data_IF_491515689869
#
_entry.id   IF_491515689869
#
_cell.length_a   1.000
_cell.length_b   1.000
_cell.length_c   1.000
_cell.angle_alpha   90.00
_cell.angle_beta   90.00
_cell.angle_gamma   90.00
#
_symmetry.space_group_name_H-M   'P 1'
#
loop_
_entity.id
_entity.type
_entity.pdbx_description
1 polymer ?
#
# COMPACT_ATOMS: atom_id res chain seq x y z
N UNK A 1 8.16 11.65 35.35
CA UNK A 1 9.85 11.77 35.02
C UNK A 1 10.11 12.23 34.09
N UNK A 2 9.92 11.45 33.28
CA UNK A 2 10.06 11.93 31.52
C UNK A 2 9.42 12.81 30.73
N UNK A 3 8.06 13.53 31.85
CA UNK A 3 7.44 14.38 30.93
C UNK A 3 8.30 15.92 31.63
N UNK A 4 8.62 15.80 33.01
CA UNK A 4 9.57 17.05 32.81
C UNK A 4 10.56 17.37 32.47
N UNK A 5 10.89 16.02 31.49
CA UNK A 5 12.24 16.61 30.81
C UNK A 5 11.82 16.37 29.34
N UNK A 6 10.46 16.75 28.96
CA UNK A 6 9.82 17.19 27.63
C UNK A 6 9.99 16.32 26.69
N UNK A 7 10.37 14.88 27.25
CA UNK A 7 10.28 13.61 26.24
C UNK A 7 8.91 12.92 26.19
N UNK A 8 8.30 12.72 24.81
CA UNK A 8 7.44 12.04 24.39
C UNK A 8 7.57 10.83 24.62
N UNK A 9 6.32 9.83 25.25
CA UNK A 9 6.28 8.27 25.62
C UNK A 9 5.18 8.08 25.18
N UNK A 10 5.31 7.07 24.35
CA UNK A 10 4.01 5.91 23.97
C UNK A 10 4.11 4.84 24.35
N UNK A 11 2.93 4.43 24.71
CA UNK A 11 2.65 3.27 25.60
C UNK A 11 2.00 2.22 25.01
N UNK A 12 2.02 0.63 24.55
CA UNK A 12 1.22 -0.06 24.24
C UNK A 12 1.39 -0.26 22.82
N UNK A 13 2.58 0.19 21.93
CA UNK A 13 2.56 0.07 20.87
C UNK A 13 2.34 -1.60 20.31
N UNK A 14 2.05 -1.75 18.91
CA UNK A 14 2.14 -3.25 18.27
C UNK A 14 3.42 -3.25 18.35
N UNK A 15 4.11 -5.27 18.07
CA UNK A 15 4.96 -4.99 17.30
C UNK A 15 5.71 -4.74 16.03
N UNK A 16 4.28 -5.44 14.95
CA UNK A 16 4.14 -4.56 13.49
C UNK A 16 4.37 -3.14 12.93
N UNK A 17 4.07 -2.08 14.45
CA UNK A 17 4.09 -0.64 14.56
C UNK A 17 5.73 -0.37 14.69
N UNK A 18 6.04 -1.09 15.79
CA UNK A 18 7.40 -1.27 15.93
C UNK A 18 8.31 -1.41 14.67
N UNK A 19 8.44 -2.37 13.61
CA UNK A 19 9.11 -2.76 13.02
C UNK A 19 8.58 -1.46 11.51
N UNK A 20 7.81 -1.01 11.45
CA UNK A 20 7.33 0.01 10.82
C UNK A 20 8.12 1.32 11.12
N UNK A 21 8.18 1.59 12.65
CA UNK A 21 8.35 2.93 12.83
C UNK A 21 10.22 2.93 12.90
N UNK A 22 10.85 1.57 13.34
CA UNK A 22 12.00 1.76 12.99
C UNK A 22 12.81 1.46 11.51
N UNK A 23 11.89 1.13 10.43
CA UNK A 23 12.34 0.81 8.93
C UNK A 23 11.82 2.60 8.51
N UNK A 24 10.82 2.88 8.83
CA UNK A 24 10.55 4.28 8.09
C UNK A 24 11.83 5.68 9.29
N UNK A 25 11.90 5.95 10.36
CA UNK A 25 12.81 6.43 11.08
C UNK A 25 14.71 5.91 10.86
N UNK A 26 14.80 4.93 10.68
CA UNK A 26 16.12 4.38 10.50
C UNK A 26 16.67 3.72 12.29
N UNK A 27 15.71 3.82 12.98
CA UNK A 27 16.26 3.64 14.46
C UNK A 27 16.62 1.89 14.54
N UNK A 28 17.21 1.47 15.88
CA UNK A 28 17.28 0.03 16.27
C UNK A 28 16.25 -0.62 17.25
N UNK A 29 15.54 -0.99 17.31
CA UNK A 29 14.67 -1.68 18.49
C UNK A 29 15.54 -2.19 19.56
N UNK A 30 15.52 -1.40 21.03
CA UNK A 30 16.63 -2.20 21.88
C UNK A 30 15.93 -2.78 22.76
N UNK A 31 15.56 -3.86 23.51
CA UNK A 31 15.15 -4.37 24.43
C UNK A 31 15.52 -4.15 25.45
N UNK A 32 16.55 -3.52 26.27
CA UNK A 32 16.79 -3.15 27.12
C UNK A 32 17.24 -1.53 27.48
N UNK A 33 17.27 -1.04 28.43
CA UNK A 33 17.60 0.52 28.37
C UNK A 33 18.98 0.71 28.50
N UNK A 34 20.20 -0.22 28.80
CA UNK A 34 21.42 -0.58 28.61
C UNK A 34 22.07 -0.54 27.52
N UNK A 35 20.77 -0.52 26.36
CA UNK A 35 21.58 -1.29 24.75
C UNK A 35 20.93 0.51 23.69
N UNK A 36 20.82 1.47 24.46
CA UNK A 36 20.76 2.71 24.04
C UNK A 36 21.86 3.33 23.89
N UNK A 37 22.38 2.77 21.85
CA UNK A 37 23.90 3.57 21.62
C UNK A 37 23.00 5.16 21.13
N UNK A 38 24.02 5.98 20.73
CA UNK A 38 23.43 7.37 20.19
C UNK A 38 23.49 6.63 18.47
N UNK A 39 23.96 5.57 18.02
CA UNK A 39 24.07 5.41 16.68
C UNK A 39 22.61 4.30 16.32
N UNK A 40 21.66 3.70 17.07
CA UNK A 40 20.47 3.47 17.41
C UNK A 40 19.39 4.23 17.22
N UNK A 41 19.82 5.37 17.21
CA UNK A 41 18.49 6.57 17.42
C UNK A 41 18.02 7.15 16.04
N UNK A 42 16.99 7.28 15.93
CA UNK A 42 16.41 7.95 14.51
C UNK A 42 16.28 9.93 14.45
N UNK A 43 16.35 10.41 13.53
CA UNK A 43 15.74 11.67 13.83
C UNK A 43 14.45 11.76 12.35
N UNK A 44 13.79 13.02 13.37
CA UNK A 44 12.34 13.36 12.79
C UNK A 44 12.69 15.06 13.35
N UNK A 45 12.01 15.86 11.85
CA UNK A 45 11.48 17.18 11.69
C UNK A 45 10.53 17.12 13.36
N UNK A 46 9.73 16.86 13.26
CA UNK A 46 8.20 16.80 13.69
C UNK A 46 7.54 15.75 14.36
N UNK A 47 7.38 15.69 15.32
CA UNK A 47 6.46 14.70 16.53
C UNK A 47 5.58 15.47 17.11
N UNK A 48 4.14 14.96 16.30
CA UNK A 48 3.06 15.88 17.43
C UNK A 48 2.17 15.01 17.86
N UNK A 49 1.34 15.45 18.75
CA UNK A 49 -0.15 14.54 18.80
C UNK A 49 -1.14 14.86 18.41
N UNK A 50 -1.81 14.11 17.67
CA UNK A 50 -3.03 15.09 16.43
C UNK A 50 -4.04 14.12 17.48
N UNK A 51 -4.74 14.85 17.97
CA UNK A 51 -6.40 14.56 18.26
C UNK A 51 -7.58 14.87 17.06
N UNK A 52 -8.13 14.38 16.83
CA UNK A 52 -9.11 14.71 15.37
C UNK A 52 -10.74 13.93 16.48
N UNK A 53 -10.87 14.64 16.72
CA UNK A 53 -12.44 14.08 17.44
C UNK A 53 -12.04 13.44 18.60
N UNK A 54 -12.37 12.15 18.89
CA UNK A 54 -11.91 11.75 20.02
C UNK A 54 -11.06 10.46 20.22
N UNK A 55 -10.17 10.32 18.93
CA UNK A 55 -9.06 9.87 18.64
C UNK A 55 -7.38 10.58 18.58
N UNK A 56 -6.70 10.19 19.32
CA UNK A 56 -5.20 10.64 19.28
C UNK A 56 -4.53 9.86 18.55
N UNK A 57 -3.77 10.41 17.85
CA UNK A 57 -2.42 9.27 17.06
C UNK A 57 -1.39 10.33 16.89
N UNK A 58 -0.08 10.17 16.91
CA UNK A 58 0.94 10.57 17.12
C UNK A 58 1.37 10.61 15.51
N UNK A 59 1.27 12.05 14.95
CA UNK A 59 2.21 11.92 13.90
C UNK A 59 3.47 12.48 13.57
N UNK A 60 4.44 11.83 12.53
CA UNK A 60 5.75 12.12 12.64
C UNK A 60 5.65 12.35 11.38
N UNK A 61 6.56 13.45 10.79
CA UNK A 61 6.94 13.49 9.88
C UNK A 61 8.22 14.98 9.70
N UNK A 62 8.51 14.74 8.79
CA UNK A 62 10.05 15.22 8.31
C UNK A 62 11.05 14.05 8.74
N UNK A 63 10.94 13.59 7.73
CA UNK A 63 11.99 12.03 8.33
C UNK A 63 12.95 12.46 6.76
N UNK A 64 14.09 12.40 7.51
CA UNK A 64 15.57 13.16 6.70
C UNK A 64 15.75 11.41 5.33
N UNK A 65 15.42 10.93 5.71
CA UNK A 65 16.14 9.47 4.86
C UNK A 65 14.89 9.39 3.96
N UNK A 66 15.28 8.91 2.26
CA UNK A 66 14.63 8.59 1.25
C UNK A 66 13.06 7.98 1.92
N UNK A 67 11.77 9.01 1.50
CA UNK A 67 11.01 8.40 1.73
C UNK A 67 10.62 7.36 1.55
N UNK A 68 10.88 6.10 2.34
CA UNK A 68 9.86 4.22 1.37
C UNK A 68 8.43 4.27 2.29
N UNK A 69 8.36 4.86 3.22
CA UNK A 69 6.86 4.64 4.11
C UNK A 69 6.10 5.89 4.20
N UNK A 70 4.59 5.82 3.80
CA UNK A 70 3.93 6.31 4.04
C UNK A 70 2.65 6.20 4.72
N UNK A 71 2.05 6.51 5.86
CA UNK A 71 0.65 6.31 6.48
C UNK A 71 -0.43 7.19 6.28
N UNK A 72 -1.42 6.26 5.82
CA UNK A 72 -2.88 7.05 5.59
C UNK A 72 -3.89 6.51 6.03
N UNK A 73 -4.25 7.61 6.67
CA UNK A 73 -5.41 7.62 7.64
C UNK A 73 -6.75 8.00 7.07
N UNK A 74 -7.14 6.45 7.35
CA UNK A 74 -8.65 6.85 6.60
C UNK A 74 -9.49 6.56 7.94
N UNK A 75 -10.85 7.48 8.03
CA UNK A 75 -12.32 7.71 8.44
C UNK A 75 -13.48 7.55 7.73
N UNK A 76 -14.12 6.84 8.48
CA UNK A 76 -15.07 6.80 7.97
C UNK A 76 -16.48 6.43 9.18
N UNK A 77 -17.83 6.60 8.28
CA UNK A 77 -19.06 6.42 9.28
C UNK A 77 -19.21 5.06 9.95
N UNK A 78 -19.04 3.92 9.06
CA UNK A 78 -19.06 2.64 9.44
C UNK A 78 -17.87 2.04 9.54
N UNK A 79 -18.00 0.69 9.87
CA UNK A 79 -16.66 -0.01 9.97
C UNK A 79 -16.92 -0.69 8.24
N UNK A 80 -17.62 -1.72 7.75
CA UNK A 80 -17.63 -1.50 6.42
C UNK A 80 -17.57 -0.54 5.64
N UNK A 81 -17.65 0.37 5.68
CA UNK A 81 -16.56 1.67 4.41
C UNK A 81 -15.58 1.52 4.88
N UNK A 82 -14.97 1.51 6.02
CA UNK A 82 -13.85 1.95 6.43
C UNK A 82 -12.92 0.81 5.82
N UNK A 83 -13.51 -0.83 5.83
CA UNK A 83 -12.50 -2.21 5.16
C UNK A 83 -12.77 -1.85 3.45
N UNK A 84 -13.51 -1.45 3.01
CA UNK A 84 -13.94 -1.41 1.55
C UNK A 84 -13.32 -0.32 1.06
N UNK A 85 -12.88 1.11 1.74
CA UNK A 85 -11.74 1.75 1.70
C UNK A 85 -10.83 1.49 1.77
N UNK A 86 -10.53 0.85 2.44
CA UNK A 86 -8.80 0.12 2.95
C UNK A 86 -8.17 -0.78 1.90
N UNK A 87 -9.66 -1.53 1.11
CA UNK A 87 -9.21 -2.68 -0.08
C UNK A 87 -9.25 -1.49 -1.20
N UNK A 88 -9.63 -0.94 -1.60
CA UNK A 88 -10.04 0.18 -2.44
C UNK A 88 -8.67 0.89 -2.88
N UNK A 89 -8.15 1.32 -1.87
CA UNK A 89 -6.54 2.14 -1.79
C UNK A 89 -5.68 1.61 -1.93
N UNK A 90 -5.82 -0.22 -1.54
CA UNK A 90 -4.55 -1.13 -2.19
C UNK A 90 -4.82 -1.33 -3.36
N UNK A 91 -5.85 -1.98 -4.41
CA UNK A 91 -6.10 -2.42 -5.19
C UNK A 91 -5.46 -0.47 -6.08
N UNK A 92 -5.74 0.47 -5.97
CA UNK A 92 -5.61 1.83 -6.86
C UNK A 92 -3.69 1.81 -6.62
N UNK A 93 -3.26 1.54 -5.32
CA UNK A 93 -1.64 1.39 -5.06
C UNK A 93 -1.11 -0.17 -6.38
N UNK A 94 -1.38 -0.93 -5.82
CA UNK A 94 -1.38 -2.38 -7.00
C UNK A 94 -0.87 -1.91 -8.26
N UNK A 95 -2.27 -0.69 -9.30
CA UNK A 95 -2.36 -0.78 -10.10
C UNK A 95 -1.46 0.52 -10.61
N UNK A 96 -1.33 1.48 -9.72
CA UNK A 96 0.42 2.50 -9.88
C UNK A 96 1.31 2.15 -10.08
N UNK A 97 2.02 1.21 -9.27
CA UNK A 97 2.78 -0.30 -9.08
C UNK A 97 3.23 -0.34 -10.10
N UNK A 98 1.91 -1.49 -11.13
CA UNK A 98 1.45 -1.97 -12.33
C UNK A 98 2.48 -0.80 -13.17
N UNK A 99 1.77 0.12 -13.48
CA UNK A 99 2.12 1.50 -14.26
C UNK A 99 3.58 2.23 -14.18
N UNK A 100 4.12 1.67 -12.85
CA UNK A 100 5.30 2.11 -13.07
C UNK A 100 6.62 1.36 -13.33
N UNK A 101 6.10 -0.13 -13.01
CA UNK A 101 7.26 -1.19 -13.50
C UNK A 101 6.89 -1.51 -14.93
N UNK A 102 5.98 -1.00 -15.50
CA UNK A 102 4.84 -1.53 -17.02
C UNK A 102 4.55 -0.32 -17.53
N UNK A 103 5.14 0.70 -18.55
CA UNK A 103 4.11 1.62 -18.65
C UNK A 103 3.29 1.39 -20.36
N UNK A 104 2.01 0.34 -20.14
CA UNK A 104 1.00 0.11 -21.28
C UNK A 104 0.05 0.48 -20.18
N UNK A 105 -0.71 0.74 -21.17
CA UNK A 105 -2.61 0.91 -20.94
C UNK A 105 -2.96 0.36 -22.32
N UNK A 106 -4.04 0.00 -21.84
CA UNK A 106 -5.06 -0.67 -22.51
C UNK A 106 -6.45 0.05 -22.64
N UNK A 107 -7.64 0.02 -22.86
CA UNK A 107 -8.78 -0.28 -23.30
C UNK A 107 -9.59 -0.59 -22.26
N UNK A 108 -10.67 -0.26 -20.70
CA UNK A 108 -11.27 -1.29 -19.99
C UNK A 108 -12.52 -1.08 -21.00
N UNK A 109 -13.39 -1.35 -20.15
CA UNK A 109 -14.89 -2.07 -20.29
C UNK A 109 -15.11 -3.15 -21.01
N UNK A 110 -14.17 -4.49 -21.58
CA UNK A 110 -14.46 -5.32 -22.80
C UNK A 110 -13.52 -5.13 -23.89
N UNK A 111 -13.32 -3.93 -24.18
CA UNK A 111 -12.71 -3.31 -25.24
C UNK A 111 -11.31 -4.24 -25.81
N UNK A 112 -10.11 -4.67 -24.63
CA UNK A 112 -9.21 -5.48 -25.39
C UNK A 112 -9.70 -7.14 -25.98
N UNK A 113 -10.73 -7.55 -24.85
CA UNK A 113 -11.68 -8.79 -25.00
C UNK A 113 -11.66 -9.49 -26.06
N UNK A 114 -12.99 -8.12 -26.77
CA UNK A 114 -13.98 -7.77 -28.14
C UNK A 114 -12.64 -8.07 -29.44
N UNK A 115 -11.66 -7.35 -29.07
CA UNK A 115 -10.80 -6.91 -29.79
C UNK A 115 -9.85 -8.81 -30.42
N UNK A 116 -9.67 -8.88 -28.90
CA UNK A 116 -8.75 -10.52 -28.82
C UNK A 116 -10.47 -11.21 -29.82
N UNK A 117 -11.45 -11.12 -29.29
CA UNK A 117 -12.57 -12.34 -29.89
C UNK A 117 -12.69 -12.16 -31.13
N UNK A 118 -12.26 -10.75 -31.82
CA UNK A 118 -12.62 -10.32 -33.28
C UNK A 118 -11.19 -11.61 -34.19
N UNK A 119 -10.11 -10.83 -33.27
CA UNK A 119 -9.17 -11.68 -33.75
C UNK A 119 -8.71 -13.08 -33.87
N UNK A 120 -9.27 -13.58 -33.27
CA UNK A 120 -9.58 -15.10 -32.81
C UNK A 120 -10.12 -15.71 -33.57
N UNK A 121 -11.64 -14.94 -34.24
CA UNK A 121 -12.31 -15.75 -34.81
C UNK A 121 -11.78 -15.48 -36.87
N UNK A 122 -11.12 -14.62 -36.88
CA UNK A 122 -10.55 -14.02 -38.21
C UNK A 122 -9.43 -15.89 -37.90
N UNK A 123 -8.83 -15.76 -37.00
CA UNK A 123 -7.82 -16.83 -37.32
C UNK A 123 -8.58 -17.98 -37.22
N UNK A 124 -9.86 -18.69 -36.12
CA UNK A 124 -10.10 -19.63 -36.81
C UNK A 124 -10.63 -20.29 -37.89
N UNK A 125 -11.11 -19.06 -38.93
CA UNK A 125 -11.47 -19.35 -40.63
C UNK A 125 -10.20 -20.10 -41.26
N UNK A 126 -9.10 -19.60 -41.15
CA UNK A 126 -7.75 -20.04 -41.31
C UNK A 126 -7.19 -21.18 -41.27
N UNK A 127 -7.99 -21.84 -40.01
CA UNK A 127 -7.75 -23.18 -39.63
C UNK A 127 -8.99 -24.71 -39.71
N UNK A 128 -8.06 -25.42 -39.66
CA UNK A 128 -9.37 -26.82 -40.20
C UNK A 128 -9.26 -27.75 -39.52
N UNK A 129 -10.27 -28.20 -39.62
CA UNK A 129 -11.04 -29.53 -38.35
C UNK A 129 -11.03 -28.86 -36.86
N UNK A 130 -10.91 -29.70 -35.56
CA UNK A 130 -11.54 -29.51 -34.36
C UNK A 130 -10.72 -28.35 -33.82
N UNK A 131 -9.47 -27.84 -34.47
CA UNK A 131 -8.64 -27.04 -33.86
C UNK A 131 -9.46 -25.73 -33.91
N UNK A 132 -10.24 -25.83 -35.50
CA UNK A 132 -10.66 -24.34 -35.56
C UNK A 132 -12.25 -24.25 -34.49
N UNK A 133 -12.84 -25.34 -34.81
CA UNK A 133 -13.88 -25.11 -33.57
C UNK A 133 -13.38 -25.21 -32.14
N UNK A 134 -12.67 -25.15 -31.21
CA UNK A 134 -11.84 -24.97 -30.45
C UNK A 134 -12.33 -23.43 -30.49
N UNK A 135 -10.86 -23.12 -31.19
CA UNK A 135 -10.57 -21.17 -31.15
C UNK A 135 -11.78 -20.46 -31.79
N UNK A 136 -12.96 -20.91 -32.08
CA UNK A 136 -13.98 -20.51 -32.28
C UNK A 136 -14.70 -20.07 -31.00
N UNK A 137 -14.45 -21.60 -30.16
CA UNK A 137 -15.14 -21.62 -29.33
C UNK A 137 -14.88 -20.40 -27.99
N UNK A 138 -13.32 -20.61 -27.79
CA UNK A 138 -12.83 -19.44 -27.48
C UNK A 138 -12.75 -18.12 -27.36
N UNK A 139 -12.80 -17.61 -28.74
CA UNK A 139 -13.34 -16.51 -28.96
C UNK A 139 -14.89 -15.98 -28.78
N UNK A 140 -15.79 -16.90 -28.12
CA UNK A 140 -16.91 -16.73 -28.31
C UNK A 140 -17.09 -16.36 -26.58
N UNK A 141 -16.27 -17.08 -25.57
CA UNK A 141 -15.96 -17.44 -23.96
C UNK A 141 -15.56 -15.80 -23.46
#
# INVERSE_FOLDING_TARGET
>A
FLNKMKILVVDNVERDEMEFISSTIGCRPAASPGHFTTDSLGSADLVQEVSTGFDKFVKITGIHRPFKTVSIVVRGSNDLVLDETARSIHDALCVIRSLVKGRYLIAGGGAPEIEMAYRLEEQAQLLSGTEALCVQAFARA
#
